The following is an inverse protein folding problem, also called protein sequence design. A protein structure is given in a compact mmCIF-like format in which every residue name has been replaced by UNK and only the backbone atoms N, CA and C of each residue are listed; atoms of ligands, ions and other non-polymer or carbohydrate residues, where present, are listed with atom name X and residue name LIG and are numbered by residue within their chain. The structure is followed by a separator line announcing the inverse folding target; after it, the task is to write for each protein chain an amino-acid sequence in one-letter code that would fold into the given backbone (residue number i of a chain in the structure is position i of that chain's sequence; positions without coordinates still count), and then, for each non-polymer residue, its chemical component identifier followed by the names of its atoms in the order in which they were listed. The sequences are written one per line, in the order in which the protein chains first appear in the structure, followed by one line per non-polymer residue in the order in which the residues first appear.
data_IF_697699658397
#
_entry.id   IF_697699658397
#
_cell.length_a   1.000
_cell.length_b   1.000
_cell.length_c   1.000
_cell.angle_alpha   90.00
_cell.angle_beta   90.00
_cell.angle_gamma   90.00
#
_symmetry.space_group_name_H-M   'P 1'
#
loop_
_entity.id
_entity.type
_entity.pdbx_description
1 polymer ?
#
# COMPACT_ATOMS: atom_id res chain seq x y z
N UNK A 1 -8.24 10.08 23.08
CA UNK A 1 -8.69 9.82 21.87
C UNK A 1 -7.67 10.56 20.65
N UNK A 2 -6.97 9.39 19.73
CA UNK A 2 -6.09 9.82 19.06
C UNK A 2 -6.91 10.70 17.83
N UNK A 3 -6.15 11.86 17.56
CA UNK A 3 -7.32 12.21 16.17
C UNK A 3 -6.73 12.18 14.88
N UNK A 4 -7.30 11.06 14.23
CA UNK A 4 -7.34 10.22 13.06
C UNK A 4 -7.04 11.46 12.29
N UNK A 5 -7.47 12.36 12.01
CA UNK A 5 -7.02 13.62 10.61
C UNK A 5 -6.01 13.86 11.13
N UNK A 6 -5.24 13.69 12.02
CA UNK A 6 -4.06 14.44 12.51
C UNK A 6 -2.77 13.24 12.57
N UNK A 7 -3.14 11.87 12.51
CA UNK A 7 -2.06 11.09 12.23
C UNK A 7 -2.04 10.87 11.08
N UNK A 8 -3.28 10.97 10.17
CA UNK A 8 -3.04 10.94 8.54
C UNK A 8 -2.20 12.02 7.81
N UNK A 9 -2.47 12.84 8.15
CA UNK A 9 -2.11 14.41 7.75
C UNK A 9 -1.39 14.19 6.73
N UNK A 10 -0.37 13.48 6.70
CA UNK A 10 0.95 13.56 5.44
C UNK A 10 0.27 12.50 4.63
N UNK A 11 -0.21 11.96 4.80
CA UNK A 11 -0.98 10.76 3.50
C UNK A 11 -2.40 11.50 3.11
N UNK A 12 -2.86 12.75 3.56
CA UNK A 12 -4.27 12.96 3.03
C UNK A 12 -4.23 13.40 1.29
N UNK A 13 -2.82 14.04 0.86
CA UNK A 13 -2.39 14.45 -0.24
C UNK A 13 -2.30 13.64 -1.52
N UNK A 14 -1.40 12.11 -0.79
CA UNK A 14 -1.46 11.00 -1.99
C UNK A 14 -2.74 10.23 -1.73
N UNK A 15 -3.25 10.54 -0.91
CA UNK A 15 -5.15 9.15 -0.98
C UNK A 15 -5.69 10.52 -1.88
N UNK A 16 -5.64 11.88 -2.13
CA UNK A 16 -6.40 12.92 -2.97
C UNK A 16 -5.87 12.69 -4.24
N UNK A 17 -4.41 12.27 -4.53
CA UNK A 17 -3.85 12.42 -5.83
C UNK A 17 -4.75 11.11 -6.40
N UNK A 18 -4.75 9.91 -5.39
CA UNK A 18 -5.38 8.29 -5.92
C UNK A 18 -7.02 8.96 -6.44
N UNK A 19 -7.57 9.43 -5.62
CA UNK A 19 -8.98 9.70 -6.05
C UNK A 19 -9.54 10.73 -6.63
N UNK A 20 -8.38 11.96 -7.42
CA UNK A 20 -8.43 12.60 -8.64
C UNK A 20 -8.72 11.45 -9.65
N UNK A 21 -7.53 10.41 -9.41
CA UNK A 21 -7.23 9.39 -10.48
C UNK A 21 -8.58 8.65 -10.81
N UNK A 22 -9.27 8.19 -9.81
CA UNK A 22 -10.68 7.31 -9.84
C UNK A 22 -11.33 7.90 -10.20
N UNK A 23 -11.47 9.44 -9.95
CA UNK A 23 -12.77 10.44 -10.14
C UNK A 23 -13.60 10.06 -9.29
N UNK A 24 -13.35 10.13 -8.23
CA UNK A 24 -14.30 9.50 -6.80
C UNK A 24 -14.29 11.06 -5.92
N UNK A 25 -15.10 10.98 -5.27
CA UNK A 25 -15.47 12.22 -4.01
C UNK A 25 -15.41 11.18 -2.71
N UNK A 26 -14.84 10.26 -2.91
CA UNK A 26 -14.52 9.30 -1.75
C UNK A 26 -13.81 9.53 -0.40
N UNK A 27 -13.18 10.39 -0.28
CA UNK A 27 -12.27 10.82 0.85
C UNK A 27 -13.45 11.94 1.74
N UNK A 28 -13.87 12.99 1.27
CA UNK A 28 -14.89 13.63 1.63
C UNK A 28 -16.28 13.08 2.34
N UNK A 29 -16.32 11.73 1.79
CA UNK A 29 -17.08 11.08 2.06
C UNK A 29 -17.42 9.95 3.47
N UNK A 30 -16.53 9.92 3.44
CA UNK A 30 -15.64 8.85 4.98
C UNK A 30 -15.44 9.59 5.95
N UNK A 31 -15.37 10.90 5.73
CA UNK A 31 -15.03 11.72 6.83
C UNK A 31 -16.13 12.62 7.48
N UNK A 32 -17.25 12.25 6.63
CA UNK A 32 -18.59 13.33 6.72
C UNK A 32 -19.34 13.25 7.56
N UNK A 33 -19.19 12.01 8.34
CA UNK A 33 -20.36 11.21 9.44
C UNK A 33 -20.09 11.76 10.85
N UNK A 34 -20.99 11.86 11.82
CA UNK A 34 -21.23 12.56 13.04
C UNK A 34 -20.97 11.93 14.18
N UNK A 35 -19.96 10.58 13.66
CA UNK A 35 -19.48 9.22 14.52
C UNK A 35 -18.37 8.48 13.45
N UNK A 36 -17.41 8.91 12.81
CA UNK A 36 -16.59 7.28 12.20
C UNK A 36 -15.94 6.65 13.11
N UNK A 37 -16.17 5.42 12.42
CA UNK A 37 -16.12 3.84 12.79
C UNK A 37 -14.34 3.78 12.08
N UNK A 38 -13.41 4.05 13.34
CA UNK A 38 -11.90 3.62 13.35
C UNK A 38 -11.89 3.01 12.30
N UNK A 39 -11.80 1.91 12.28
CA UNK A 39 -12.00 0.29 11.81
C UNK A 39 -12.12 0.13 10.31
N UNK A 40 -13.83 0.99 9.98
CA UNK A 40 -14.19 1.30 8.89
C UNK A 40 -13.66 2.28 8.13
N UNK A 41 -13.14 3.24 8.45
CA UNK A 41 -12.27 4.23 7.68
C UNK A 41 -11.15 3.15 7.41
N UNK A 42 -10.12 2.48 8.02
CA UNK A 42 -9.24 2.07 7.82
C UNK A 42 -9.46 1.07 6.92
N UNK A 43 -10.25 0.17 6.76
CA UNK A 43 -10.91 -0.57 5.82
C UNK A 43 -10.71 -0.11 4.91
N UNK A 44 -12.00 1.01 4.65
CA UNK A 44 -12.34 1.49 3.32
C UNK A 44 -10.91 2.24 2.71
N UNK A 45 -10.39 2.83 3.17
CA UNK A 45 -9.13 3.32 2.49
C UNK A 45 -7.86 2.09 1.94
N UNK A 46 -7.91 0.99 2.90
CA UNK A 46 -7.00 -0.25 2.49
C UNK A 46 -7.71 -0.57 0.90
N UNK A 47 -8.73 -0.91 1.36
CA UNK A 47 -9.49 -1.56 0.29
C UNK A 47 -9.40 -0.74 -1.21
N UNK A 48 -9.41 0.77 -1.02
CA UNK A 48 -9.83 1.98 -2.25
C UNK A 48 -7.96 1.69 -2.54
N UNK A 49 -7.25 1.96 -1.75
CA UNK A 49 -5.72 1.83 -2.30
C UNK A 49 -5.08 0.43 -3.38
N UNK A 50 -6.00 -0.38 -2.28
CA UNK A 50 -5.69 -2.07 -3.02
C UNK A 50 -6.27 -1.99 -4.29
N UNK A 51 -7.28 -1.65 -4.35
CA UNK A 51 -8.27 -1.62 -6.08
C UNK A 51 -7.48 -0.82 -6.77
N UNK A 52 -7.39 0.24 -6.47
CA UNK A 52 -6.51 1.58 -7.66
C UNK A 52 -5.52 1.33 -7.95
N UNK A 53 -4.26 0.62 -7.17
CA UNK A 53 -3.37 0.03 -7.25
C UNK A 53 -3.17 -1.07 -8.08
N UNK A 54 -4.11 -1.99 -7.98
CA UNK A 54 -3.94 -3.44 -8.62
C UNK A 54 -4.58 -3.01 -10.14
N UNK A 55 -5.58 -2.48 -10.32
CA UNK A 55 -5.93 -1.66 -11.52
C UNK A 55 -4.79 -0.66 -12.03
N UNK A 56 -4.22 -0.11 -11.42
CA UNK A 56 -3.04 0.79 -12.18
C UNK A 56 -2.16 -0.50 -13.23
N UNK A 57 -1.66 -1.29 -12.47
CA UNK A 57 -0.51 -2.09 -12.69
C UNK A 57 -0.64 -3.48 -13.97
N UNK A 58 -2.24 -2.93 -14.26
CA UNK A 58 -2.81 -4.49 -15.34
C UNK A 58 -2.71 -3.36 -16.06
N UNK A 59 -2.39 -2.07 -16.41
CA UNK A 59 -2.59 -1.32 -17.62
C UNK A 59 -0.92 -0.88 -17.98
N UNK A 60 -0.10 -1.09 -17.37
CA UNK A 60 1.37 -1.08 -17.39
C UNK A 60 2.03 -1.38 -18.77
N UNK A 61 2.96 -0.81 -19.20
CA UNK A 61 3.05 -1.24 -20.61
C UNK A 61 5.12 -1.25 -20.69
N UNK A 62 5.29 -0.04 -19.48
CA UNK A 62 6.74 0.35 -19.62
C UNK A 62 6.74 0.31 -17.96
N UNK A 63 8.56 0.38 -17.84
CA UNK A 63 9.13 0.64 -16.34
C UNK A 63 9.01 1.84 -15.78
N UNK A 64 8.61 3.35 -16.40
CA UNK A 64 8.50 4.47 -15.96
C UNK A 64 7.29 4.77 -15.25
N UNK A 65 6.32 4.05 -15.51
CA UNK A 65 4.69 3.59 -15.27
C UNK A 65 4.92 2.55 -13.71
N UNK A 66 5.74 1.37 -13.90
CA UNK A 66 5.75 1.02 -12.65
C UNK A 66 6.64 1.94 -11.88
N UNK A 67 8.17 2.82 -11.96
CA UNK A 67 8.45 3.87 -10.96
C UNK A 67 7.62 4.39 -10.01
N UNK A 68 6.95 5.27 -10.90
CA UNK A 68 5.95 5.83 -10.38
C UNK A 68 5.04 5.43 -9.52
N UNK A 69 4.02 4.17 -10.35
CA UNK A 69 3.26 3.57 -8.99
C UNK A 69 3.49 2.88 -7.91
N UNK A 70 4.86 2.09 -8.19
CA UNK A 70 5.70 1.93 -7.02
C UNK A 70 6.32 2.81 -6.05
N UNK A 71 6.53 4.02 -6.19
CA UNK A 71 6.73 5.33 -5.05
C UNK A 71 5.55 5.50 -4.35
N UNK A 72 4.46 5.60 -5.27
CA UNK A 72 2.81 5.65 -4.65
C UNK A 72 2.81 5.30 -3.91
N UNK A 73 3.42 3.19 -4.34
CA UNK A 73 3.19 2.41 -2.81
C UNK A 73 3.87 2.42 -1.70
N UNK A 74 4.91 2.84 -1.92
CA UNK A 74 5.74 3.03 -1.10
C UNK A 74 5.50 4.35 0.24
N UNK A 75 4.78 5.17 -0.59
CA UNK A 75 4.31 6.12 0.44
C UNK A 75 3.12 5.75 1.29
N UNK A 76 2.46 4.35 0.57
CA UNK A 76 1.04 4.21 1.79
C UNK A 76 0.87 3.17 2.23
N UNK A 77 1.95 2.22 1.76
CA UNK A 77 2.38 1.03 2.35
C UNK A 77 2.16 0.76 3.70
N UNK A 78 2.13 1.36 4.65
CA UNK A 78 2.06 1.65 6.13
C UNK A 78 0.65 1.47 6.51
N UNK A 79 0.19 1.52 5.46
CA UNK A 79 -2.05 2.02 5.67
C UNK A 79 -2.74 0.69 5.43
N UNK A 80 -1.57 -0.01 4.26
CA UNK A 80 -1.87 -1.65 4.23
C UNK A 80 -2.17 -2.63 4.81
N UNK A 81 -3.57 -3.06 4.71
CA UNK A 81 -3.32 -4.64 5.62
C UNK A 81 -2.17 -5.57 4.74
N UNK A 82 -1.27 -6.33 5.53
CA UNK A 82 -0.37 -7.32 4.97
C UNK A 82 -0.56 -7.77 4.06
N UNK A 83 -1.87 -8.62 3.67
CA UNK A 83 -2.88 -9.56 2.83
C UNK A 83 -2.78 -8.37 1.15
N UNK A 84 -3.08 -7.45 1.92
CA UNK A 84 -3.39 -6.13 0.65
C UNK A 84 -1.47 -6.02 0.44
N UNK A 85 -0.85 -5.89 0.78
CA UNK A 85 0.83 -5.73 0.28
C UNK A 85 1.14 -6.57 -0.45
N UNK A 86 0.73 -7.63 0.25
CA UNK A 86 1.13 -9.13 -0.63
C UNK A 86 0.45 -9.24 -2.14
N UNK A 87 -0.59 -8.39 -2.18
CA UNK A 87 -1.48 -8.93 -2.99
C UNK A 87 -0.83 -7.92 -4.58
N UNK A 88 -0.74 -6.46 -4.01
CA UNK A 88 0.27 -5.65 -4.70
C UNK A 88 1.71 -6.02 -5.02
N UNK A 89 2.72 -6.55 -4.36
CA UNK A 89 3.58 -6.98 -4.53
C UNK A 89 3.83 -8.14 -5.72
N UNK A 90 2.75 -9.17 -5.73
CA UNK A 90 2.83 -10.12 -6.76
C UNK A 90 2.57 -9.44 -7.90
N UNK A 91 1.47 -8.78 -7.98
CA UNK A 91 1.02 -8.21 -9.10
C UNK A 91 2.23 -7.20 -9.80
N UNK A 92 2.87 -6.48 -9.05
CA UNK A 92 4.28 -6.14 -9.78
C UNK A 92 5.39 -7.32 -10.02
N UNK A 93 5.50 -8.01 -10.12
CA UNK A 93 6.35 -9.31 -9.96
C UNK A 93 5.96 -9.88 -11.32
N UNK A 94 4.72 -10.04 -11.89
CA UNK A 94 3.90 -10.41 -12.98
C UNK A 94 4.03 -9.25 -14.04
N UNK A 95 4.38 -8.62 -13.91
CA UNK A 95 4.74 -7.21 -15.07
C UNK A 95 5.92 -7.84 -16.24
N UNK A 96 6.23 -7.98 -17.19
CA UNK A 96 6.80 -8.55 -18.73
C UNK A 96 7.90 -7.76 -18.73
N UNK A 97 7.87 -6.86 -18.26
CA UNK A 97 9.42 -6.00 -17.90
C UNK A 97 10.42 -5.63 -16.91
N UNK A 98 9.40 -6.39 -15.83
CA UNK A 98 10.31 -6.52 -15.17
C UNK A 98 11.93 -7.21 -14.88
N UNK A 99 12.79 -6.67 -14.36
CA UNK A 99 14.30 -7.24 -14.35
C UNK A 99 14.55 -8.50 -13.37
N UNK A 100 15.17 -9.53 -13.45
CA UNK A 100 15.49 -10.84 -12.29
C UNK A 100 15.74 -9.84 -11.12
N UNK A 101 16.45 -8.58 -11.08
CA UNK A 101 17.22 -7.80 -9.68
C UNK A 101 15.90 -7.54 -9.11
N UNK A 102 14.82 -6.65 -10.02
CA UNK A 102 13.66 -6.22 -9.33
C UNK A 102 12.75 -7.32 -8.35
N UNK A 103 12.58 -8.27 -9.51
CA UNK A 103 11.67 -9.54 -9.27
C UNK A 103 12.48 -9.99 -8.17
N UNK A 104 13.85 -10.13 -7.50
CA UNK A 104 14.01 -10.79 -6.52
C UNK A 104 14.07 -9.60 -5.39
N UNK A 105 13.96 -8.60 -5.54
CA UNK A 105 13.92 -7.34 -4.63
C UNK A 105 12.42 -7.48 -4.13
N UNK A 106 11.27 -7.76 -4.80
CA UNK A 106 9.86 -7.68 -4.76
C UNK A 106 9.71 -9.20 -3.88
N UNK A 107 10.50 -9.78 -4.03
CA UNK A 107 10.29 -11.31 -3.22
C UNK A 107 11.40 -11.03 -2.02
N UNK A 108 12.46 -10.48 -2.06
CA UNK A 108 12.63 -10.44 -0.84
C UNK A 108 11.52 -9.33 0.37
N UNK A 109 11.14 -8.49 -0.67
CA UNK A 109 10.17 -7.69 0.87
C UNK A 109 8.81 -8.12 0.90
N UNK A 110 8.05 -9.27 0.12
CA UNK A 110 6.99 -10.00 -0.09
C UNK A 110 7.75 -10.92 1.52
N UNK A 111 8.76 -11.71 1.60
CA UNK A 111 9.25 -12.14 2.50
C UNK A 111 9.64 -11.88 3.91
N UNK A 112 9.89 -10.49 3.50
CA UNK A 112 10.08 -9.82 4.93
C UNK A 112 8.59 -8.88 5.43
N UNK A 113 7.44 -8.97 4.54
CA UNK A 113 6.19 -8.56 5.22
C UNK A 113 5.76 -9.98 5.74
N UNK A 114 5.97 -10.99 4.88
CA UNK A 114 5.67 -12.81 6.00
C UNK A 114 6.20 -13.01 7.28
N UNK A 115 7.24 -12.26 7.38
CA UNK A 115 8.19 -12.28 9.00
C UNK A 115 7.40 -11.44 9.68
N UNK A 116 7.02 -10.01 9.57
CA UNK A 116 6.29 -9.18 9.91
C UNK A 116 4.88 -10.12 10.33
N UNK A 117 4.27 -10.40 9.63
CA UNK A 117 3.13 -11.28 9.73
C UNK A 117 3.04 -12.60 10.53
N UNK A 118 3.94 -13.23 10.23
CA UNK A 118 4.39 -14.64 10.94
C UNK A 118 4.54 -14.95 12.52
N UNK A 119 5.21 -13.69 13.26
CA UNK A 119 5.25 -13.30 14.21
C UNK A 119 6.60 -12.61 14.66
N UNK A 120 6.51 -11.90 15.93
CA UNK A 120 7.48 -12.15 16.70
C UNK A 120 8.16 -10.71 16.81
N UNK A 121 8.59 -9.59 17.72
CA UNK A 121 9.45 -8.35 18.09
C UNK A 121 10.47 -8.49 17.03
N UNK A 122 10.74 -7.61 16.56
CA UNK A 122 12.27 -6.95 15.51
C UNK A 122 13.35 -7.63 16.02
N UNK A 123 13.65 -8.04 17.48
CA UNK A 123 14.58 -8.27 17.70
C UNK A 123 14.80 -10.23 17.59
N UNK A 124 14.04 -10.86 17.22
CA UNK A 124 14.45 -12.25 16.76
C UNK A 124 14.72 -11.83 15.09
N UNK A 125 15.18 -11.27 14.23
CA UNK A 125 15.21 -10.87 13.15
C UNK A 125 16.76 -10.42 13.17
N UNK A 126 17.07 -9.48 14.03
CA UNK A 126 18.79 -8.89 14.48
C UNK A 126 19.63 -10.15 14.68
N UNK A 127 19.25 -11.18 15.31
CA UNK A 127 20.01 -12.24 15.57
C UNK A 127 20.13 -13.02 14.49
N UNK A 128 19.90 -13.12 13.54
CA UNK A 128 20.21 -14.11 12.44
C UNK A 128 21.14 -13.27 11.36
N UNK A 129 21.89 -12.12 11.75
CA UNK A 129 22.80 -11.38 10.69
C UNK A 129 23.97 -10.67 11.45
N UNK A 130 23.85 -11.29 13.10
CA UNK A 130 25.08 -10.68 14.24
C UNK A 130 25.58 -12.69 13.94
#
# INVERSE_FOLDING_TARGET
MTNLKQQYSHFIDEIKMLEEYENKDFFKKIFSSYKPNEQEIIKTLNDFVLNTLLKEITNFQDVESFKSSFNWYNLIKDFLYPESIFKILSAYQELPFIDKKTYNQLENYKAMQMQIRVGKSFDSLLNKFM
#
